data_IF_796904632283
#
_entry.id   IF_796904632283
#
_cell.length_a   1.000
_cell.length_b   1.000
_cell.length_c   1.000
_cell.angle_alpha   90.00
_cell.angle_beta   90.00
_cell.angle_gamma   90.00
#
_symmetry.space_group_name_H-M   'P 1'
#
loop_
_entity.id
_entity.type
_entity.pdbx_description
1 polymer ?
#
# COMPACT_ATOMS: atom_id res chain seq x y z
N UNK A 1 30.17 -9.98 -27.79
CA UNK A 1 29.65 -8.92 -28.70
C UNK A 1 29.23 -7.84 -28.17
N UNK A 2 29.80 -6.12 -29.05
CA UNK A 2 30.20 -5.19 -28.38
C UNK A 2 28.72 -4.62 -27.82
N UNK A 3 28.39 -4.35 -26.45
CA UNK A 3 27.05 -3.86 -26.08
C UNK A 3 26.18 -2.54 -26.59
N UNK A 4 26.46 -1.83 -27.51
CA UNK A 4 26.58 -1.02 -28.03
C UNK A 4 25.71 -1.38 -29.60
N UNK A 5 25.80 -2.35 -30.40
CA UNK A 5 25.09 -3.26 -31.35
C UNK A 5 23.78 -3.51 -30.68
N UNK A 6 23.71 -3.83 -29.70
CA UNK A 6 22.35 -4.32 -29.28
C UNK A 6 21.48 -3.26 -28.71
N UNK A 7 21.82 -2.14 -28.09
CA UNK A 7 21.88 -1.06 -27.48
C UNK A 7 20.59 -0.23 -29.13
N UNK A 8 22.18 -0.35 -30.25
CA UNK A 8 21.42 0.57 -31.57
C UNK A 8 20.61 -0.09 -31.96
N UNK A 9 20.24 -1.85 -32.08
CA UNK A 9 18.77 -2.39 -32.52
C UNK A 9 17.86 -1.95 -31.86
N UNK A 10 17.93 -2.02 -30.59
CA UNK A 10 16.74 -1.65 -29.50
C UNK A 10 15.86 -0.34 -30.00
N UNK A 11 17.11 0.34 -29.87
CA UNK A 11 16.97 2.05 -30.02
C UNK A 11 15.89 2.35 -31.03
N UNK A 12 16.75 1.44 -33.02
CA UNK A 12 16.15 1.93 -33.82
C UNK A 12 14.41 1.09 -34.43
N UNK A 13 14.67 -0.16 -33.21
CA UNK A 13 12.94 -0.99 -33.52
C UNK A 13 11.96 0.20 -32.64
N UNK A 14 12.60 0.39 -31.39
CA UNK A 14 11.89 1.46 -30.59
C UNK A 14 11.15 2.48 -31.14
N UNK A 15 11.83 3.31 -31.97
CA UNK A 15 11.29 4.54 -32.89
C UNK A 15 10.34 3.93 -33.59
N UNK A 16 10.62 2.85 -34.66
CA UNK A 16 10.20 2.56 -35.44
C UNK A 16 8.58 2.24 -34.99
N UNK A 17 8.51 1.34 -34.10
CA UNK A 17 7.21 1.07 -33.34
C UNK A 17 6.47 2.39 -32.71
N UNK A 18 6.94 2.88 -32.36
CA UNK A 18 6.20 4.35 -31.79
C UNK A 18 5.86 5.04 -33.01
N UNK A 19 6.69 5.43 -33.93
CA UNK A 19 6.59 6.37 -35.16
C UNK A 19 5.33 5.33 -35.88
N UNK A 20 5.19 4.41 -35.89
CA UNK A 20 4.33 3.52 -36.87
C UNK A 20 2.92 2.93 -35.81
N UNK A 21 2.95 3.48 -34.70
CA UNK A 21 1.57 3.03 -33.37
C UNK A 21 1.51 1.34 -33.76
N UNK A 22 2.43 0.66 -33.94
CA UNK A 22 1.69 -0.60 -33.82
C UNK A 22 1.28 -1.47 -33.14
N UNK A 23 1.66 -1.03 -31.78
CA UNK A 23 0.75 -1.32 -30.34
C UNK A 23 -0.45 -0.80 -30.17
N UNK A 24 -0.89 0.06 -31.01
CA UNK A 24 -2.47 0.93 -30.86
C UNK A 24 -3.40 0.87 -31.82
N UNK A 25 -4.09 -0.43 -31.29
CA UNK A 25 -4.91 -1.46 -32.01
C UNK A 25 -6.40 -0.47 -31.87
N UNK A 26 -6.75 -1.11 -32.89
CA UNK A 26 -8.23 -0.13 -33.66
C UNK A 26 -9.16 -1.93 -33.43
N UNK A 27 -10.51 -1.45 -32.94
CA UNK A 27 -11.38 -2.67 -33.05
C UNK A 27 -11.62 -2.98 -34.66
N UNK A 28 -10.90 -3.96 -34.70
CA UNK A 28 -11.34 -4.88 -35.80
C UNK A 28 -12.30 -6.25 -35.86
N UNK A 29 -13.78 -5.48 -36.11
CA UNK A 29 -14.29 -7.05 -36.24
C UNK A 29 -13.68 -8.25 -37.36
N UNK A 30 -13.02 -8.46 -37.78
CA UNK A 30 -12.37 -9.22 -38.64
C UNK A 30 -11.26 -10.04 -38.31
N UNK A 31 -10.82 -9.97 -37.01
CA UNK A 31 -10.02 -10.95 -35.77
C UNK A 31 -10.65 -10.70 -34.65
N UNK A 32 -10.51 -12.28 -34.52
CA UNK A 32 -10.25 -12.37 -32.66
C UNK A 32 -9.78 -11.16 -31.99
N UNK A 33 -10.41 -11.16 -31.14
CA UNK A 33 -10.11 -10.22 -30.31
C UNK A 33 -8.98 -11.22 -28.64
N UNK A 34 -8.27 -9.80 -28.43
CA UNK A 34 -7.63 -10.61 -26.99
C UNK A 34 -7.04 -9.20 -26.20
N UNK A 35 -7.87 -9.30 -24.85
CA UNK A 35 -7.35 -8.34 -24.34
C UNK A 35 -6.79 -8.79 -22.86
N UNK A 36 -5.95 -8.05 -22.82
CA UNK A 36 -4.47 -8.68 -21.79
C UNK A 36 -4.40 -7.18 -20.80
N UNK A 37 -3.98 -7.27 -19.13
CA UNK A 37 -4.10 -6.52 -18.01
C UNK A 37 -2.96 -7.33 -17.47
N UNK A 38 -1.66 -6.47 -17.16
CA UNK A 38 -1.17 -7.22 -16.01
C UNK A 38 -1.42 -6.08 -14.62
N UNK A 39 -1.82 -6.18 -13.56
CA UNK A 39 -1.76 -5.59 -12.71
C UNK A 39 -0.99 -3.99 -12.38
N UNK A 40 -1.45 -3.00 -12.53
CA UNK A 40 -0.44 -2.04 -12.58
C UNK A 40 0.38 -1.90 -11.44
N UNK A 41 1.78 -1.02 -11.34
CA UNK A 41 2.39 -1.25 -9.75
C UNK A 41 2.53 -0.12 -9.36
N UNK A 42 3.20 -0.13 -8.05
CA UNK A 42 2.77 1.03 -7.02
C UNK A 42 3.83 1.80 -7.88
N UNK A 43 3.46 3.12 -7.20
CA UNK A 43 4.66 4.34 -7.68
C UNK A 43 4.83 5.46 -6.59
N UNK A 44 5.98 3.99 -5.59
CA UNK A 44 6.46 4.19 -4.73
C UNK A 44 7.77 4.03 -4.83
N UNK A 45 8.48 4.11 -5.76
CA UNK A 45 10.10 4.42 -6.44
C UNK A 45 10.10 3.55 -7.86
N UNK A 46 11.47 2.99 -8.01
CA UNK A 46 11.78 2.55 -9.59
C UNK A 46 11.19 1.37 -9.07
N UNK A 47 11.03 0.72 -10.55
CA UNK A 47 10.62 -1.07 -10.64
C UNK A 47 11.63 -1.20 -10.89
N UNK A 48 11.75 -2.69 -10.24
CA UNK A 48 12.71 -3.81 -10.23
C UNK A 48 12.20 -5.14 -10.80
N UNK A 49 13.66 -5.84 -10.65
CA UNK A 49 13.57 -6.96 -11.83
C UNK A 49 12.28 -7.88 -11.94
N UNK A 50 11.60 -7.84 -10.71
CA UNK A 50 10.26 -8.54 -9.88
C UNK A 50 9.50 -8.24 -11.04
N UNK A 51 9.28 -6.85 -11.42
CA UNK A 51 8.33 -6.44 -12.23
C UNK A 51 8.40 -6.36 -13.56
N UNK A 52 9.73 -6.48 -14.08
CA UNK A 52 10.87 -6.68 -15.53
C UNK A 52 9.85 -8.48 -15.34
N UNK A 53 10.41 -9.24 -14.65
CA UNK A 53 9.78 -10.38 -14.70
C UNK A 53 8.09 -10.50 -14.57
N UNK A 54 7.21 -10.11 -14.11
CA UNK A 54 6.00 -9.93 -14.33
C UNK A 54 5.31 -9.09 -15.21
N UNK A 55 6.14 -8.54 -15.99
CA UNK A 55 5.20 -7.18 -17.45
C UNK A 55 5.95 -8.29 -18.53
N UNK A 56 7.28 -9.10 -18.44
CA UNK A 56 7.85 -9.52 -19.43
C UNK A 56 6.81 -10.91 -19.82
N UNK A 57 6.17 -11.55 -18.93
CA UNK A 57 4.87 -12.74 -19.32
C UNK A 57 3.82 -12.04 -19.75
N UNK A 58 3.33 -11.05 -19.70
CA UNK A 58 2.17 -10.41 -20.44
C UNK A 58 3.10 -10.31 -21.84
N UNK A 59 3.87 -9.52 -22.02
CA UNK A 59 4.32 -9.40 -23.57
C UNK A 59 4.33 -10.23 -24.54
N UNK A 60 5.14 -11.57 -23.82
CA UNK A 60 4.98 -12.42 -24.31
C UNK A 60 3.58 -13.31 -24.90
N UNK A 61 2.97 -13.07 -24.07
CA UNK A 61 1.77 -13.00 -24.58
C UNK A 61 0.83 -12.62 -25.32
N UNK A 62 1.33 -11.43 -25.13
CA UNK A 62 0.03 -10.37 -26.27
C UNK A 62 0.74 -10.39 -27.19
N UNK A 63 2.73 -10.50 -27.57
CA UNK A 63 3.59 -11.25 -29.13
C UNK A 63 2.79 -12.42 -29.86
N UNK A 64 2.91 -13.51 -29.07
CA UNK A 64 2.19 -14.45 -29.37
C UNK A 64 0.77 -14.46 -29.72
N UNK A 65 0.04 -13.93 -29.27
CA UNK A 65 -1.00 -13.94 -29.84
C UNK A 65 -1.51 -13.06 -31.24
N UNK A 66 -0.54 -12.02 -31.20
CA UNK A 66 -0.63 -10.92 -32.21
C UNK A 66 0.27 -11.76 -33.42
N UNK A 67 1.00 -12.99 -33.24
CA UNK A 67 1.71 -13.61 -34.56
C UNK A 67 0.38 -14.55 -34.88
N UNK A 68 -0.61 -15.03 -34.03
CA UNK A 68 -1.46 -16.01 -34.06
C UNK A 68 -2.38 -15.10 -34.76
N UNK A 69 -2.41 -13.63 -35.11
CA UNK A 69 -3.62 -13.01 -35.87
C UNK A 69 -4.70 -12.42 -35.01
N UNK A 70 -4.59 -12.46 -33.83
CA UNK A 70 -5.38 -12.04 -32.71
C UNK A 70 -5.76 -10.22 -33.06
N UNK A 71 -6.45 -9.12 -32.41
CA UNK A 71 -6.49 -8.21 -32.39
C UNK A 71 -6.14 -8.12 -31.18
N UNK A 72 -5.08 -7.86 -30.68
CA UNK A 72 -4.54 -7.99 -28.97
C UNK A 72 -4.26 -6.26 -28.95
N UNK A 73 -4.49 -5.61 -27.64
CA UNK A 73 -5.15 -4.89 -26.75
C UNK A 73 -4.14 -4.92 -25.14
N UNK A 74 -3.28 -4.41 -25.02
CA UNK A 74 -2.15 -4.42 -23.86
C UNK A 74 -1.92 -3.08 -23.49
N UNK A 75 -2.79 -2.38 -22.50
CA UNK A 75 -2.72 -0.76 -21.83
C UNK A 75 -2.43 -1.12 -20.80
N UNK A 76 -1.66 -0.11 -20.30
CA UNK A 76 -0.86 0.21 -18.84
C UNK A 76 -1.69 1.29 -18.28
N UNK A 77 -1.39 1.25 -16.94
CA UNK A 77 -1.49 2.09 -15.57
C UNK A 77 -1.43 2.14 -14.90
N UNK A 78 -0.78 3.42 -13.85
CA UNK A 78 -0.36 3.11 -12.56
C UNK A 78 -1.05 3.53 -11.34
N UNK A 79 -0.47 2.93 -10.34
CA UNK A 79 -1.19 3.19 -9.39
C UNK A 79 -0.34 4.11 -7.83
N UNK A 80 -1.44 4.82 -8.21
CA UNK A 80 -0.77 6.19 -7.09
C UNK A 80 -1.69 6.19 -5.33
N UNK A 81 -3.02 5.23 -5.25
CA UNK A 81 -3.87 5.26 -4.41
C UNK A 81 -2.96 4.57 -3.27
N UNK A 82 -3.15 5.19 -2.04
CA UNK A 82 -2.56 4.53 -0.88
C UNK A 82 -1.75 5.73 -0.31
N UNK A 83 -1.37 5.39 1.36
CA UNK A 83 -0.47 5.74 2.09
C UNK A 83 1.25 5.74 2.18
N UNK A 84 1.45 4.59 1.15
CA UNK A 84 3.08 4.66 1.00
C UNK A 84 3.79 5.41 0.66
N UNK A 85 3.36 6.40 -0.35
CA UNK A 85 3.66 7.57 -1.20
C UNK A 85 3.34 8.94 -0.42
N UNK A 86 2.59 9.02 0.50
CA UNK A 86 2.48 10.25 1.38
C UNK A 86 3.36 9.96 2.30
N UNK A 87 3.53 8.42 2.69
CA UNK A 87 4.70 8.51 4.21
C UNK A 87 6.13 8.68 3.73
N UNK A 88 6.37 8.35 2.46
CA UNK A 88 7.92 8.79 1.92
C UNK A 88 8.09 9.90 1.31
N UNK A 89 7.11 10.90 1.00
CA UNK A 89 6.89 11.84 0.61
C UNK A 89 7.50 13.15 2.07
N UNK A 90 6.80 12.48 3.26
CA UNK A 90 6.61 13.21 4.46
C UNK A 90 7.75 12.87 5.27
N UNK A 91 8.46 11.53 5.01
CA UNK A 91 9.59 11.15 5.53
C UNK A 91 11.31 11.72 5.11
N UNK A 92 11.32 12.08 3.91
CA UNK A 92 11.77 12.81 2.78
C UNK A 92 11.97 14.21 3.35
N UNK A 93 10.97 15.09 3.34
CA UNK A 93 10.55 16.51 3.78
C UNK A 93 11.25 16.36 5.52
N UNK A 94 11.13 15.54 6.11
CA UNK A 94 11.36 15.38 7.98
C UNK A 94 13.33 14.99 7.99
N UNK A 95 13.30 14.58 6.83
CA UNK A 95 14.80 14.23 6.51
C UNK A 95 15.43 12.81 6.64
N UNK A 96 14.73 11.89 6.70
CA UNK A 96 14.94 10.82 7.00
C UNK A 96 15.86 10.27 6.01
N UNK A 97 17.06 9.64 6.62
CA UNK A 97 18.37 9.27 6.12
C UNK A 97 18.17 8.36 5.59
N UNK A 98 17.34 7.45 5.74
CA UNK A 98 17.11 5.85 4.94
C UNK A 98 16.51 6.47 3.31
N UNK A 99 15.16 6.84 3.52
CA UNK A 99 14.86 7.67 2.47
C UNK A 99 15.58 8.34 1.85
N UNK A 100 16.21 8.96 2.17
CA UNK A 100 17.66 9.80 1.00
C UNK A 100 18.48 9.00 0.99
N UNK A 101 19.18 7.57 1.60
CA UNK A 101 19.81 6.76 1.46
C UNK A 101 19.14 6.07 -0.19
N UNK A 102 18.28 5.73 0.07
CA UNK A 102 17.38 4.92 -0.95
C UNK A 102 17.59 5.36 -2.25
N UNK A 103 17.10 6.88 -2.00
CA UNK A 103 17.24 7.51 -3.39
C UNK A 103 18.43 8.25 -4.03
N UNK A 104 19.52 8.10 -3.33
CA UNK A 104 20.83 8.16 -4.05
C UNK A 104 21.24 7.01 -4.39
N UNK A 105 20.89 5.69 -3.76
CA UNK A 105 21.18 4.16 -4.60
C UNK A 105 20.06 3.97 -5.67
N UNK A 106 19.29 4.91 -5.85
CA UNK A 106 18.16 4.60 -7.16
C UNK A 106 18.95 6.10 -8.02
N UNK A 107 19.80 6.47 -7.80
CA UNK A 107 20.68 7.46 -9.17
C UNK A 107 20.07 8.92 -9.16
N UNK A 108 18.50 9.10 -8.31
CA UNK A 108 17.76 10.22 -8.42
C UNK A 108 18.71 11.13 -7.62
N UNK A 109 18.54 12.26 -8.70
CA UNK A 109 19.31 13.80 -8.78
C UNK A 109 18.82 14.52 -7.77
N UNK A 110 19.49 14.85 -6.66
CA UNK A 110 19.30 15.72 -5.56
C UNK A 110 18.40 17.15 -5.97
N UNK A 111 18.74 17.49 -7.38
CA UNK A 111 18.08 18.62 -8.12
C UNK A 111 16.73 18.16 -7.92
N UNK A 112 15.96 16.86 -8.09
CA UNK A 112 14.41 16.79 -8.04
C UNK A 112 14.60 16.51 -6.69
N UNK A 113 14.80 15.75 -6.03
CA UNK A 113 14.29 15.76 -4.16
C UNK A 113 13.29 16.70 -3.60
N UNK A 114 13.13 18.38 -4.11
CA UNK A 114 12.28 18.98 -3.40
C UNK A 114 11.00 19.03 -4.14
N UNK A 115 10.69 17.94 -5.60
CA UNK A 115 9.59 17.83 -6.34
C UNK A 115 8.93 16.77 -5.27
N UNK A 116 9.68 15.86 -4.66
CA UNK A 116 9.36 14.52 -3.94
C UNK A 116 8.83 14.23 -2.95
N UNK A 117 8.98 15.58 -2.08
CA UNK A 117 8.23 16.22 -0.59
C UNK A 117 7.01 16.59 -0.74
N UNK A 118 6.04 16.12 -1.41
CA UNK A 118 4.68 16.23 -1.67
C UNK A 118 4.20 14.53 -2.40
N UNK A 119 3.07 14.32 -2.01
CA UNK A 119 2.99 12.77 -2.71
C UNK A 119 2.34 13.30 -4.02
N UNK A 120 1.68 14.07 -4.77
CA UNK A 120 2.16 13.90 -6.29
C UNK A 120 2.56 14.45 -7.25
N UNK A 121 3.85 15.02 -6.54
CA UNK A 121 5.25 15.34 -6.81
C UNK A 121 5.64 14.18 -7.15
N UNK A 122 6.05 13.41 -5.73
CA UNK A 122 6.38 11.80 -6.09
C UNK A 122 6.02 10.63 -6.74
N UNK A 123 4.33 10.92 -7.20
CA UNK A 123 3.95 9.91 -7.77
C UNK A 123 4.50 10.21 -8.98
N UNK A 124 3.95 11.54 -9.79
CA UNK A 124 4.09 12.09 -11.00
C UNK A 124 5.86 11.25 -12.12
N UNK A 125 6.56 12.19 -10.70
CA UNK A 125 7.90 11.66 -11.10
C UNK A 125 8.05 10.56 -11.43
N UNK A 126 8.08 8.92 -10.42
CA UNK A 126 8.12 7.62 -10.96
C UNK A 126 7.64 7.40 -11.92
N UNK A 127 5.97 7.80 -12.14
CA UNK A 127 5.20 7.30 -13.11
C UNK A 127 5.85 8.14 -14.14
N UNK A 128 6.48 9.01 -14.54
CA UNK A 128 7.40 8.82 -15.69
C UNK A 128 8.86 8.57 -15.89
N UNK A 129 9.69 8.38 -14.85
CA UNK A 129 10.85 7.03 -15.30
C UNK A 129 10.52 5.98 -15.23
N UNK A 130 9.53 5.03 -15.07
CA UNK A 130 9.04 4.33 -14.68
C UNK A 130 8.46 4.32 -16.42
N UNK A 131 7.45 5.08 -16.77
CA UNK A 131 6.89 4.74 -18.32
C UNK A 131 7.70 4.67 -19.36
N UNK A 132 9.42 5.71 -18.97
CA UNK A 132 10.57 5.71 -20.34
C UNK A 132 11.29 4.00 -20.00
N UNK A 133 11.26 3.74 -18.93
CA UNK A 133 11.77 2.50 -18.32
C UNK A 133 10.83 1.01 -19.25
N UNK A 134 9.43 1.18 -18.90
CA UNK A 134 9.20 0.68 -20.19
C UNK A 134 9.24 0.22 -21.57
N UNK A 135 8.89 1.51 -22.14
CA UNK A 135 9.07 2.20 -23.14
C UNK A 135 10.63 1.54 -24.36
N UNK A 136 11.80 1.82 -23.28
CA UNK A 136 13.23 1.35 -23.02
C UNK A 136 13.13 -0.31 -23.21
N UNK A 137 11.97 -0.86 -22.21
CA UNK A 137 12.33 -2.54 -22.28
C UNK A 137 11.66 -2.84 -23.40
N UNK A 138 11.04 -2.09 -24.40
CA UNK A 138 10.18 -2.44 -25.72
C UNK A 138 8.62 -2.95 -25.28
N UNK A 139 8.16 -3.08 -23.90
CA UNK A 139 7.00 -3.71 -23.71
C UNK A 139 5.85 -3.29 -25.33
N UNK A 140 4.86 -4.04 -25.07
CA UNK A 140 3.69 -3.81 -26.90
C UNK A 140 2.43 -3.27 -26.08
N UNK A 141 2.68 -2.26 -25.89
CA UNK A 141 1.80 -1.48 -24.58
C UNK A 141 0.92 -0.78 -25.42
N UNK A 142 -0.58 -0.46 -25.44
CA UNK A 142 -0.62 0.81 -26.35
C UNK A 142 -1.12 2.21 -25.20
N UNK A 143 -0.10 2.95 -25.35
CA UNK A 143 0.09 4.23 -24.65
C UNK A 143 -0.91 5.43 -24.22
N UNK A 144 -1.95 4.89 -25.14
CA UNK A 144 -3.26 6.28 -25.41
C UNK A 144 -3.74 6.24 -24.32
N UNK A 145 -3.82 4.92 -23.86
CA UNK A 145 -4.80 4.35 -22.83
C UNK A 145 -3.84 4.23 -21.60
N UNK A 146 -3.08 5.57 -21.35
CA UNK A 146 -2.32 5.43 -19.60
C UNK A 146 -3.30 5.86 -19.41
N UNK A 147 -3.30 5.57 -17.92
CA UNK A 147 -4.16 6.64 -16.66
C UNK A 147 -3.38 6.00 -15.66
N UNK A 148 -3.56 6.87 -14.24
CA UNK A 148 -2.89 6.48 -13.02
C UNK A 148 -4.38 7.09 -12.45
N UNK A 149 -4.60 6.24 -10.80
CA UNK A 149 -5.22 6.14 -10.16
C UNK A 149 -5.65 7.26 -9.37
N UNK A 150 -6.14 7.58 -8.42
CA UNK A 150 -6.66 9.03 -7.31
C UNK A 150 -6.86 9.75 -8.10
N UNK A 151 -7.51 11.08 -7.05
CA UNK A 151 -8.35 12.00 -7.59
C UNK A 151 -7.76 12.89 -8.78
N UNK A 152 -6.36 12.66 -8.61
CA UNK A 152 -5.52 13.48 -9.57
C UNK A 152 -5.92 13.16 -11.14
N UNK A 153 -6.16 12.28 -11.19
CA UNK A 153 -7.15 11.46 -12.27
C UNK A 153 -8.37 11.54 -12.43
N UNK A 154 -8.63 12.66 -13.11
CA UNK A 154 -10.52 13.15 -12.91
C UNK A 154 -11.40 12.11 -13.16
N UNK A 155 -11.16 11.37 -14.71
CA UNK A 155 -12.04 10.34 -15.43
C UNK A 155 -11.48 8.91 -14.62
N UNK A 156 -11.05 8.78 -14.11
CA UNK A 156 -10.71 7.30 -13.36
C UNK A 156 -11.51 7.61 -11.66
N UNK A 157 -11.25 8.56 -11.14
CA UNK A 157 -12.01 8.71 -10.00
C UNK A 157 -13.51 9.13 -10.16
N UNK A 158 -13.80 9.52 -11.03
CA UNK A 158 -15.09 9.32 -11.62
C UNK A 158 -15.90 7.67 -11.65
N UNK A 159 -15.36 6.96 -12.79
CA UNK A 159 -15.05 5.82 -12.71
C UNK A 159 -15.37 5.12 -11.38
N UNK A 160 -14.52 5.31 -10.55
CA UNK A 160 -14.44 4.51 -8.56
C UNK A 160 -15.94 5.36 -8.44
N UNK A 161 -16.15 6.38 -8.53
CA UNK A 161 -17.74 7.02 -7.75
C UNK A 161 -18.40 6.05 -8.20
N UNK A 162 -18.43 5.88 -9.70
CA UNK A 162 -19.09 5.13 -10.14
C UNK A 162 -19.90 3.72 -9.80
N UNK A 163 -18.56 3.29 -9.51
CA UNK A 163 -18.32 1.82 -8.86
C UNK A 163 -19.15 1.31 -7.59
N UNK A 164 -18.18 2.16 -6.80
CA UNK A 164 -19.05 2.33 -5.17
C UNK A 164 -20.42 2.78 -4.92
N UNK A 165 -20.79 3.45 -5.99
CA UNK A 165 -22.48 3.79 -6.24
C UNK A 165 -23.06 2.29 -6.53
N UNK A 166 -22.39 1.91 -7.51
CA UNK A 166 -23.12 0.48 -7.84
C UNK A 166 -23.10 -0.57 -6.73
N UNK A 167 -22.47 -0.92 -5.79
CA UNK A 167 -21.76 -1.42 -4.74
C UNK A 167 -22.71 -1.27 -3.60
N UNK A 168 -23.12 0.15 -3.57
CA UNK A 168 -23.86 0.46 -2.24
C UNK A 168 -25.12 -0.06 -2.88
N UNK A 169 -26.21 0.45 -4.17
CA UNK A 169 -27.13 0.09 -4.71
C UNK A 169 -27.14 -1.27 -4.55
N UNK A 170 -26.50 -2.17 -4.27
CA UNK A 170 -26.71 -3.66 -4.80
C UNK A 170 -26.62 -3.83 -3.13
N UNK A 171 -26.37 -3.19 -2.07
CA UNK A 171 -25.92 -3.29 0.00
C UNK A 171 -24.61 -4.50 -0.02
N UNK A 172 -23.94 -3.63 -0.73
CA UNK A 172 -22.45 -4.25 -0.86
C UNK A 172 -21.49 -3.62 -0.07
N UNK A 173 -21.74 -2.03 0.35
CA UNK A 173 -21.35 -1.82 1.18
C UNK A 173 -21.77 -1.10 2.55
N UNK A 174 -21.19 -1.50 3.68
CA UNK A 174 -21.60 -1.50 5.08
C UNK A 174 -20.82 -0.30 5.96
N UNK A 175 -21.23 0.05 6.86
CA UNK A 175 -20.75 0.61 7.82
C UNK A 175 -20.62 -0.15 9.47
N UNK A 176 -19.33 -0.70 9.81
CA UNK A 176 -19.10 -0.73 11.36
C UNK A 176 -17.96 -0.45 12.00
N UNK A 177 -17.84 -1.58 13.12
CA UNK A 177 -16.34 -1.28 13.86
C UNK A 177 -15.32 -1.96 13.40
N UNK A 178 -14.13 -1.99 13.05
CA UNK A 178 -13.01 -3.10 12.48
C UNK A 178 -12.22 -2.78 13.21
N UNK A 179 -10.87 -3.36 14.04
CA UNK A 179 -9.62 -2.98 14.62
C UNK A 179 -8.83 -2.77 13.16
N UNK A 180 -7.95 -2.03 13.54
CA UNK A 180 -7.00 -1.69 11.85
C UNK A 180 -5.35 -1.47 13.16
N UNK A 181 -4.44 -1.23 12.17
CA UNK A 181 -3.14 -1.01 12.92
C UNK A 181 -3.46 0.85 12.21
N UNK A 182 -2.86 1.69 13.59
CA UNK A 182 -3.26 2.91 13.48
C UNK A 182 -1.94 3.56 14.01
N UNK A 183 -1.28 4.40 13.36
CA UNK A 183 -0.40 5.13 13.91
C UNK A 183 -1.13 6.58 14.64
N UNK A 184 -0.38 6.99 15.79
CA UNK A 184 -1.28 8.09 16.33
C UNK A 184 -0.41 9.46 16.39
N UNK A 185 0.93 9.10 15.32
CA UNK A 185 1.03 10.59 15.35
C UNK A 185 0.99 11.26 13.32
N UNK A 186 -0.02 9.99 12.97
CA UNK A 186 -0.39 10.99 11.39
C UNK A 186 -1.70 10.25 11.61
N UNK A 187 -2.45 10.14 12.24
CA UNK A 187 -3.71 10.03 12.68
C UNK A 187 -4.33 8.75 11.74
N UNK A 188 -3.67 7.91 11.42
CA UNK A 188 -3.98 7.26 10.15
C UNK A 188 -4.21 5.82 10.10
N UNK A 189 -4.72 5.40 9.04
CA UNK A 189 -4.40 3.49 9.26
C UNK A 189 -3.63 3.25 8.72
N UNK A 190 -2.38 2.54 9.04
CA UNK A 190 -1.34 2.00 8.41
C UNK A 190 -1.72 0.71 7.81
N UNK A 191 -1.49 1.13 6.51
CA UNK A 191 -1.24 -0.80 5.78
C UNK A 191 -0.12 -1.72 5.91
N UNK A 192 0.15 -2.74 5.40
CA UNK A 192 1.80 -3.51 5.74
C UNK A 192 2.23 -2.80 4.62
N UNK A 193 2.42 -2.02 3.87
CA UNK A 193 2.75 -1.25 2.78
C UNK A 193 3.63 -0.33 3.30
N UNK A 194 2.84 0.27 4.61
CA UNK A 194 3.19 1.70 5.11
C UNK A 194 4.51 1.33 5.90
N UNK A 195 4.56 0.26 6.57
CA UNK A 195 5.46 -0.23 7.60
C UNK A 195 6.88 -0.82 7.38
N UNK A 196 7.78 -0.80 8.41
CA UNK A 196 8.86 -1.26 8.14
C UNK A 196 8.54 -2.79 7.93
N UNK A 197 9.78 -3.41 7.18
CA UNK A 197 9.73 -4.85 6.87
C UNK A 197 9.41 -5.64 7.78
N UNK A 198 10.23 -5.61 9.33
CA UNK A 198 10.05 -6.26 10.11
C UNK A 198 8.78 -6.04 10.91
N UNK A 199 7.73 -5.12 10.79
CA UNK A 199 6.60 -5.16 11.07
C UNK A 199 5.42 -5.49 10.37
N UNK A 200 6.05 -5.35 8.82
CA UNK A 200 5.13 -6.07 7.63
C UNK A 200 4.43 -7.14 8.47
N UNK A 201 2.53 -7.56 8.21
CA UNK A 201 2.17 -8.44 8.56
C UNK A 201 1.72 -9.11 10.26
N UNK A 202 1.96 -7.94 10.78
CA UNK A 202 1.55 -7.73 12.49
C UNK A 202 -0.15 -7.44 12.37
N UNK A 203 -1.18 -8.04 12.53
CA UNK A 203 -2.53 -7.88 12.75
C UNK A 203 -2.86 -7.34 14.10
N UNK A 204 -4.11 -6.53 14.18
CA UNK A 204 -4.56 -6.57 15.70
C UNK A 204 -4.75 -7.86 15.68
N UNK A 205 -4.51 -8.17 17.01
CA UNK A 205 -4.99 -9.98 17.70
C UNK A 205 -6.09 -9.05 18.66
N UNK A 206 -7.56 -10.10 18.54
CA UNK A 206 -8.45 -10.13 19.49
C UNK A 206 -8.13 -11.02 20.58
N UNK A 207 -8.57 -10.82 21.62
CA UNK A 207 -8.46 -11.16 23.24
C UNK A 207 -9.02 -10.84 24.08
N UNK A 208 -9.33 -11.65 25.28
CA UNK A 208 -10.33 -11.09 26.26
C UNK A 208 -9.60 -10.96 27.40
N UNK A 209 -9.94 -9.82 28.21
CA UNK A 209 -9.61 -9.08 29.25
C UNK A 209 -10.29 -9.92 30.39
N UNK A 210 -10.01 -10.31 31.31
CA UNK A 210 -10.52 -10.79 32.48
C UNK A 210 -10.76 -9.96 33.67
N UNK A 211 -11.27 -9.38 33.95
CA UNK A 211 -11.63 -8.60 35.37
C UNK A 211 -11.50 -9.44 36.38
N UNK A 212 -10.22 -8.98 37.38
CA UNK A 212 -10.30 -9.67 38.68
C UNK A 212 -10.59 -8.41 39.39
N UNK A 213 -11.58 -9.11 40.62
CA UNK A 213 -11.88 -7.75 41.84
C UNK A 213 -11.20 -7.51 42.62
N UNK A 214 -10.63 -6.23 42.98
CA UNK A 214 -9.86 -6.23 44.16
C UNK A 214 -10.40 -4.68 44.99
N UNK A 215 -9.38 -4.26 46.27
CA UNK A 215 -9.70 -3.17 46.86
C UNK A 215 -8.23 -2.48 46.59
N UNK A 216 -8.19 -1.28 46.06
CA UNK A 216 -6.81 -0.68 46.19
C UNK A 216 -7.56 0.96 46.59
N UNK A 217 -6.71 1.52 47.96
CA UNK A 217 -7.00 3.02 48.14
C UNK A 217 -8.27 3.39 48.20
N UNK A 218 -8.92 2.33 48.86
CA UNK A 218 -10.59 2.29 49.82
C UNK A 218 -11.22 2.21 48.71
N UNK A 219 -11.08 2.47 47.31
CA UNK A 219 -11.71 2.03 45.81
C UNK A 219 -12.14 0.77 45.52
N UNK A 220 -12.95 0.64 45.16
CA UNK A 220 -13.11 -0.94 44.33
C UNK A 220 -12.59 -0.41 42.98
N UNK A 221 -11.69 -1.50 42.66
CA UNK A 221 -10.75 -1.53 41.62
C UNK A 221 -10.57 -3.07 40.85
N UNK A 222 -10.13 -3.25 39.71
CA UNK A 222 -10.16 -4.00 38.52
C UNK A 222 -8.51 -4.46 38.09
N UNK A 223 -8.17 -5.51 38.38
CA UNK A 223 -6.51 -6.11 37.73
C UNK A 223 -7.14 -6.64 36.52
N UNK A 224 -7.18 -5.95 35.45
CA UNK A 224 -7.19 -6.47 33.89
C UNK A 224 -6.32 -7.72 33.49
N UNK A 225 -6.78 -8.81 32.95
CA UNK A 225 -5.90 -9.45 32.82
C UNK A 225 -6.17 -10.17 31.22
N UNK A 226 -5.60 -9.87 30.22
CA UNK A 226 -5.65 -10.14 29.06
C UNK A 226 -4.87 -11.68 28.90
N UNK A 227 -6.09 -12.34 27.92
CA UNK A 227 -5.44 -13.74 27.64
C UNK A 227 -6.23 -14.25 26.30
N UNK A 228 -5.87 -14.68 25.42
CA UNK A 228 -6.28 -15.59 24.44
C UNK A 228 -6.77 -16.67 24.75
N UNK A 229 -6.62 -17.54 25.71
CA UNK A 229 -6.89 -18.84 26.26
C UNK A 229 -7.82 -18.27 27.82
N UNK A 230 -9.54 -17.83 27.05
CA UNK A 230 -10.43 -17.74 28.44
C UNK A 230 -11.38 -18.92 28.82
N UNK A 231 -11.02 -19.69 28.44
CA UNK A 231 -11.14 -21.39 29.16
C UNK A 231 -10.34 -21.58 30.01
N UNK A 232 -9.35 -21.02 30.25
CA UNK A 232 -8.21 -21.50 31.41
C UNK A 232 -8.82 -20.50 32.57
N UNK A 233 -9.77 -19.87 32.98
CA UNK A 233 -9.95 -18.96 34.26
C UNK A 233 -10.46 -20.22 34.76
N UNK A 234 -11.02 -21.21 34.88
CA UNK A 234 -11.48 -22.31 36.47
C UNK A 234 -9.87 -23.12 36.48
N UNK A 235 -8.96 -23.14 35.88
CA UNK A 235 -7.61 -23.42 36.39
C UNK A 235 -6.65 -22.08 37.40
N UNK A 236 -7.42 -21.20 37.47
CA UNK A 236 -6.47 -19.68 37.78
C UNK A 236 -6.63 -20.18 39.41
N UNK A 237 -5.27 -20.13 39.47
CA UNK A 237 -4.28 -20.33 40.82
C UNK A 237 -4.32 -18.35 41.60
N UNK A 238 -3.49 -18.14 40.92
CA UNK A 238 -2.90 -16.69 40.95
C UNK A 238 -3.23 -15.78 39.75
N UNK A 239 -2.77 -14.39 40.09
CA UNK A 239 -2.33 -12.90 39.43
C UNK A 239 -0.62 -13.39 39.22
N UNK A 240 -0.40 -12.93 38.08
CA UNK A 240 0.99 -12.28 37.68
C UNK A 240 1.57 -10.86 37.46
N UNK A 241 2.63 -10.33 38.72
CA UNK A 241 2.24 -8.94 38.28
C UNK A 241 3.48 -8.78 38.40
N UNK A 242 4.56 -7.94 37.09
CA UNK A 242 5.83 -7.52 37.25
C UNK A 242 6.22 -6.28 38.41
N UNK A 243 6.98 -6.60 39.22
CA UNK A 243 7.70 -5.56 40.06
C UNK A 243 8.07 -4.44 39.49
N UNK A 244 8.64 -4.54 38.64
CA UNK A 244 9.79 -3.47 38.04
C UNK A 244 8.82 -2.53 37.28
N UNK A 245 7.43 -3.09 37.19
CA UNK A 245 6.75 -1.85 36.21
C UNK A 245 6.03 -1.21 37.31
N UNK A 246 5.66 -0.11 36.78
CA UNK A 246 5.03 1.12 37.34
C UNK A 246 3.38 1.19 36.70
N UNK A 247 2.21 0.99 37.72
CA UNK A 247 1.09 1.04 37.78
C UNK A 247 0.52 2.08 38.35
N UNK A 248 -0.75 2.20 37.77
CA UNK A 248 -1.52 3.39 37.52
C UNK A 248 -2.93 2.85 37.75
N UNK A 249 -3.89 4.05 38.90
CA UNK A 249 -5.28 3.67 38.93
C UNK A 249 -5.94 4.82 37.79
N UNK A 250 -6.50 3.76 36.96
CA UNK A 250 -6.60 4.55 35.63
C UNK A 250 -8.09 4.60 35.76
N UNK A 251 -9.42 5.62 35.56
CA UNK A 251 -10.74 5.48 35.54
C UNK A 251 -10.61 5.06 33.88
N UNK A 252 -11.63 3.77 33.65
CA UNK A 252 -11.70 3.25 32.34
C UNK A 252 -13.32 3.08 32.46
N UNK A 253 -13.91 3.96 31.84
CA UNK A 253 -15.33 3.82 31.67
C UNK A 253 -15.91 4.53 32.95
N UNK A 254 -16.68 3.41 33.58
CA UNK A 254 -17.29 3.95 35.16
C UNK A 254 -16.66 3.04 36.36
N UNK A 255 -15.47 2.20 35.87
CA UNK A 255 -14.51 1.45 36.65
C UNK A 255 -13.19 2.01 36.84
N UNK A 256 -12.70 1.66 37.90
CA UNK A 256 -10.73 2.00 38.30
C UNK A 256 -10.59 0.61 38.45
N UNK A 257 -9.23 0.73 36.66
CA UNK A 257 -8.23 -0.25 36.31
C UNK A 257 -6.80 -0.14 37.23
N UNK A 258 -6.64 -1.24 37.32
CA UNK A 258 -4.88 -1.21 37.86
C UNK A 258 -3.95 -1.62 36.51
N UNK A 259 -3.64 -0.41 35.82
CA UNK A 259 -2.78 -0.50 34.23
C UNK A 259 -1.21 -0.40 34.56
N UNK A 260 -0.65 -0.63 33.77
CA UNK A 260 0.81 -0.84 33.70
C UNK A 260 0.55 0.91 32.84
N UNK A 261 1.37 1.79 33.52
CA UNK A 261 1.72 2.88 33.07
C UNK A 261 2.46 3.28 31.92
N UNK A 262 2.04 2.93 30.90
CA UNK A 262 2.73 2.39 29.67
C UNK A 262 1.59 2.83 28.60
N UNK A 263 1.65 2.58 27.55
CA UNK A 263 1.64 2.35 25.86
C UNK A 263 -0.20 1.90 26.07
N UNK A 264 -0.61 0.99 27.12
CA UNK A 264 -1.58 0.32 27.05
C UNK A 264 -2.72 1.20 27.44
N UNK A 265 -2.76 2.27 28.47
CA UNK A 265 -3.79 3.61 28.42
C UNK A 265 -4.14 4.04 27.08
N UNK A 266 -2.93 4.70 25.71
CA UNK A 266 -3.29 4.83 25.04
C UNK A 266 -4.10 3.88 23.81
N UNK A 267 -3.93 2.55 24.19
CA UNK A 267 -4.95 1.85 23.06
C UNK A 267 -5.89 1.53 23.33
N UNK A 268 -6.19 1.52 24.74
CA UNK A 268 -7.53 1.59 25.19
C UNK A 268 -8.19 2.54 24.76
N UNK A 269 -7.55 4.09 25.02
CA UNK A 269 -8.45 5.03 24.11
C UNK A 269 -8.57 4.81 22.48
N UNK A 270 -7.54 4.50 21.78
CA UNK A 270 -7.81 4.24 21.01
C UNK A 270 -8.83 3.18 19.76
N UNK A 271 -9.18 2.33 21.15
CA UNK A 271 -10.42 1.48 21.58
C UNK A 271 -11.27 1.63 21.73
N UNK A 272 -12.18 2.49 22.06
CA UNK A 272 -13.12 3.44 22.05
C UNK A 272 -13.38 3.54 23.71
N UNK A 273 -11.90 3.36 24.68
CA UNK A 273 -12.50 3.24 26.13
C UNK A 273 -12.38 4.81 26.69
N UNK A 274 -13.12 5.11 27.34
CA UNK A 274 -13.20 6.28 28.18
C UNK A 274 -12.17 5.88 29.50
N UNK A 275 -10.90 6.76 28.97
CA UNK A 275 -9.78 6.67 29.89
C UNK A 275 -9.50 7.88 30.68
#
# INVERSE_FOLDING_TARGET
MNDNFLNEIENKWQKIWDENKVFEPSVDKNKPKFFLTVPYPYMSGLLHLGNAYTFSRGDFIARYKRLKGYNVLWPQGWHITGAPIVSKALRLREGDEKIIKDLKEDNIPETDWEKLKTPEGWAMYFIKLNKEAFKRFGFSIDWRREFYTSYLHPWYNKFIEWQYKKLKEKGLVTKGSHPVVWDPKVNLVIGDHDRSDEFAGIEPIEGVIIKFYTKYKEKNAILPCFTLRPETIYGVTNIWINLNAKYVLAKVNNEYWILPDTIVIEELKNQDFNV
#
